data_IF_540770977897
#
_entry.id   IF_540770977897
#
_cell.length_a   1.000
_cell.length_b   1.000
_cell.length_c   1.000
_cell.angle_alpha   90.00
_cell.angle_beta   90.00
_cell.angle_gamma   90.00
#
_symmetry.space_group_name_H-M   'P 1'
#
loop_
_entity.id
_entity.type
_entity.pdbx_description
1 polymer ?
#
# COMPACT_ATOMS: atom_id res chain seq x y z
N UNK A 1 10.29 -23.53 1.39
CA UNK A 1 9.64 -22.31 0.29
C UNK A 1 8.55 -23.03 -0.42
N UNK A 2 7.72 -22.12 -0.54
CA UNK A 2 6.61 -21.91 -1.39
C UNK A 2 7.31 -20.96 -2.62
N UNK A 3 7.16 -21.77 -3.82
CA UNK A 3 7.53 -21.32 -4.56
C UNK A 3 5.68 -20.83 -5.80
N UNK A 4 5.47 -19.64 -6.06
CA UNK A 4 4.32 -19.53 -6.49
C UNK A 4 5.20 -19.26 -8.79
N UNK A 5 4.82 -19.76 -9.30
CA UNK A 5 5.15 -19.65 -10.29
C UNK A 5 4.70 -18.67 -11.06
N UNK A 6 5.48 -17.46 -12.01
CA UNK A 6 4.41 -15.98 -12.78
C UNK A 6 3.59 -16.66 -13.66
N UNK A 7 3.97 -18.34 -14.55
CA UNK A 7 2.95 -18.69 -15.47
C UNK A 7 1.24 -18.94 -14.95
N UNK A 8 1.41 -19.12 -13.69
CA UNK A 8 -0.05 -19.38 -12.96
C UNK A 8 -1.05 -18.75 -13.07
N UNK A 9 -0.37 -17.09 -13.44
CA UNK A 9 -1.07 -15.94 -12.91
C UNK A 9 -1.91 -15.84 -14.75
N UNK A 10 -1.05 -16.51 -15.89
CA UNK A 10 -1.57 -16.05 -16.89
C UNK A 10 -1.46 -14.68 -17.18
N UNK A 11 -0.93 -13.95 -16.94
CA UNK A 11 -0.40 -12.73 -17.52
C UNK A 11 -0.30 -12.17 -18.68
N UNK A 12 -0.73 -11.19 -19.58
CA UNK A 12 -0.44 -11.10 -21.02
C UNK A 12 1.31 -10.35 -21.15
N UNK A 13 1.73 -11.39 -22.01
CA UNK A 13 3.38 -10.73 -22.23
C UNK A 13 4.26 -10.70 -20.46
N UNK A 14 4.11 -11.68 -19.76
CA UNK A 14 4.50 -11.60 -18.29
C UNK A 14 4.59 -10.41 -17.80
N UNK A 15 3.64 -9.59 -18.00
CA UNK A 15 3.28 -8.06 -17.83
C UNK A 15 2.17 -7.85 -16.73
N UNK A 16 2.22 -7.06 -15.58
CA UNK A 16 1.49 -6.31 -15.09
C UNK A 16 0.40 -5.30 -15.49
N UNK A 17 -1.10 -5.72 -16.12
CA UNK A 17 -1.64 -4.74 -15.91
C UNK A 17 -1.91 -3.86 -15.63
N UNK A 18 -1.63 -2.70 -15.90
CA UNK A 18 -1.99 -1.56 -14.90
C UNK A 18 -3.16 -0.22 -15.37
N UNK A 19 -3.98 -0.02 -14.99
CA UNK A 19 -4.36 1.34 -15.35
C UNK A 19 -4.25 2.60 -14.15
N UNK A 20 -3.53 3.41 -14.64
CA UNK A 20 -3.38 4.85 -14.19
C UNK A 20 -3.54 6.44 -15.03
N UNK A 21 -4.50 6.98 -13.96
CA UNK A 21 -5.37 8.39 -13.38
C UNK A 21 -4.57 8.98 -12.62
N UNK A 22 -3.75 10.63 -13.10
CA UNK A 22 -3.13 11.63 -12.87
C UNK A 22 -3.57 12.42 -12.15
N UNK A 23 -4.44 13.23 -11.51
CA UNK A 23 -5.25 14.12 -11.30
C UNK A 23 -4.53 15.21 -10.36
N UNK A 24 -4.49 16.65 -10.54
CA UNK A 24 -4.68 17.74 -10.15
C UNK A 24 -4.90 17.71 -8.95
N UNK A 25 -4.58 18.98 -7.82
CA UNK A 25 -5.08 18.38 -6.62
C UNK A 25 -6.76 19.03 -6.16
N UNK A 26 -7.54 20.03 -7.22
CA UNK A 26 -8.71 20.19 -7.19
C UNK A 26 -9.40 19.14 -7.28
N UNK A 27 -9.15 18.01 -7.85
CA UNK A 27 -9.83 16.59 -8.24
C UNK A 27 -9.95 15.80 -7.17
N UNK A 28 -9.26 16.08 -5.99
CA UNK A 28 -9.51 15.13 -4.76
C UNK A 28 -10.36 14.49 -4.37
N UNK A 29 -11.70 15.29 -4.74
CA UNK A 29 -12.86 14.78 -4.25
C UNK A 29 -13.65 13.45 -5.10
N UNK A 30 -13.03 13.74 -6.67
CA UNK A 30 -13.34 12.83 -7.86
C UNK A 30 -12.65 11.35 -7.30
N UNK A 31 -11.38 11.44 -7.09
CA UNK A 31 -10.15 10.68 -6.87
C UNK A 31 -10.62 9.74 -5.70
N UNK A 32 -10.57 10.41 -4.16
CA UNK A 32 -11.19 9.42 -3.25
C UNK A 32 -12.20 8.96 -3.84
N UNK A 33 -13.41 9.63 -4.51
CA UNK A 33 -14.52 8.96 -4.66
C UNK A 33 -14.60 7.43 -5.40
N UNK A 34 -13.72 7.62 -6.51
CA UNK A 34 -13.30 6.41 -7.08
C UNK A 34 -12.42 5.49 -6.33
N UNK A 35 -12.02 5.86 -5.70
CA UNK A 35 -11.26 4.95 -4.42
C UNK A 35 -12.04 4.01 -3.70
N UNK A 36 -12.67 4.60 -2.80
CA UNK A 36 -13.35 3.89 -1.86
C UNK A 36 -14.51 3.31 -2.45
N UNK A 37 -14.65 3.11 -4.11
CA UNK A 37 -15.95 2.53 -4.62
C UNK A 37 -14.94 0.44 -4.94
N UNK A 38 -13.56 0.86 -4.87
CA UNK A 38 -12.83 -0.69 -4.66
C UNK A 38 -12.44 -0.80 -3.25
N UNK A 39 -13.75 -0.86 -2.56
CA UNK A 39 -13.89 -1.39 -0.83
C UNK A 39 -14.16 -3.01 -1.42
N UNK A 40 -13.17 -3.83 -0.70
CA UNK A 40 -12.85 -5.26 -1.40
C UNK A 40 -12.98 -5.65 -3.09
N UNK A 41 -11.04 -4.92 -3.12
CA UNK A 41 -10.88 -5.72 -4.63
C UNK A 41 -10.79 -7.25 -4.49
N UNK A 42 -10.87 -8.04 -6.28
CA UNK A 42 -11.01 -9.02 -6.24
C UNK A 42 -9.83 -9.03 -6.17
N UNK A 43 -8.57 -10.93 -5.43
CA UNK A 43 -7.62 -10.89 -5.38
C UNK A 43 -6.56 -10.98 -6.14
N UNK A 44 -6.88 -10.67 -7.17
CA UNK A 44 -5.46 -10.73 -8.09
C UNK A 44 -5.25 -8.84 -8.78
N UNK A 45 -6.20 -7.82 -8.29
CA UNK A 45 -6.19 -6.60 -8.35
C UNK A 45 -5.81 -6.03 -7.08
N UNK A 46 -4.98 -4.96 -7.38
CA UNK A 46 -4.14 -3.94 -6.11
C UNK A 46 -4.38 -2.47 -6.56
N UNK A 47 -5.14 -1.75 -5.78
CA UNK A 47 -5.47 -0.37 -5.90
C UNK A 47 -4.86 0.39 -5.42
N UNK A 48 -4.40 1.48 -6.11
CA UNK A 48 -3.31 2.41 -3.95
C UNK A 48 -3.70 4.08 -5.28
N UNK A 49 -3.94 4.78 -4.26
CA UNK A 49 -3.85 6.09 -4.27
C UNK A 49 -2.80 6.81 -3.80
N UNK A 50 -1.86 7.76 -4.77
CA UNK A 50 -0.55 8.08 -4.29
C UNK A 50 -0.33 9.25 -4.35
N UNK A 51 -0.20 10.30 -2.81
CA UNK A 51 -0.02 11.63 -3.33
C UNK A 51 1.42 11.75 -3.11
N UNK A 52 1.94 12.43 -4.51
CA UNK A 52 3.49 13.52 -4.42
C UNK A 52 3.55 14.30 -5.14
N UNK A 53 4.91 14.66 -5.25
CA UNK A 53 4.69 16.20 -6.34
C UNK A 53 5.35 16.16 -7.18
N UNK A 54 4.80 16.77 -8.20
CA UNK A 54 4.93 16.53 -9.78
C UNK A 54 6.86 16.57 -9.93
N UNK A 55 7.46 15.41 -11.04
CA UNK A 55 9.19 16.08 -10.83
C UNK A 55 9.10 17.06 -11.90
N UNK A 56 11.05 17.81 -11.44
CA UNK A 56 11.17 18.81 -12.27
C UNK A 56 11.06 19.42 -13.32
N UNK A 57 10.71 18.09 -14.41
CA UNK A 57 10.41 18.09 -16.04
C UNK A 57 8.95 18.27 -16.26
N UNK A 58 8.26 18.34 -15.33
CA UNK A 58 6.83 18.38 -15.03
C UNK A 58 6.18 19.52 -15.52
N UNK A 59 5.40 19.51 -16.47
CA UNK A 59 4.20 20.93 -17.08
C UNK A 59 4.26 22.25 -15.90
N UNK A 60 3.82 21.38 -14.56
CA UNK A 60 4.40 22.38 -13.47
C UNK A 60 4.83 21.65 -12.38
N UNK A 61 6.14 21.54 -12.20
CA UNK A 61 6.82 21.24 -11.05
C UNK A 61 6.78 21.56 -9.59
N UNK A 62 6.70 20.49 -8.77
CA UNK A 62 6.59 20.71 -7.41
C UNK A 62 5.59 20.95 -6.70
N UNK A 63 4.11 20.58 -7.83
CA UNK A 63 2.65 20.76 -7.60
C UNK A 63 2.31 19.27 -6.35
N UNK A 64 1.08 19.79 -5.91
CA UNK A 64 1.03 18.45 -5.28
C UNK A 64 -0.22 17.91 -6.72
N UNK A 65 -0.15 16.54 -6.56
CA UNK A 65 -0.76 15.60 -7.39
C UNK A 65 -1.37 14.33 -6.63
N UNK A 66 -2.37 13.83 -7.45
CA UNK A 66 -3.03 12.66 -6.89
C UNK A 66 -2.52 11.61 -8.31
N UNK A 67 -1.98 10.34 -8.26
CA UNK A 67 -1.91 9.12 -8.78
C UNK A 67 -2.83 7.92 -8.39
N UNK A 68 -3.95 7.30 -8.82
CA UNK A 68 -5.01 6.25 -8.98
C UNK A 68 -4.28 5.54 -9.96
N UNK A 69 -3.78 4.47 -9.35
CA UNK A 69 -3.74 3.13 -10.07
C UNK A 69 -3.96 2.08 -9.65
N UNK A 70 -4.69 1.30 -10.45
CA UNK A 70 -4.94 0.00 -10.57
C UNK A 70 -4.15 -0.92 -11.17
N UNK A 71 -3.35 -2.53 -10.67
CA UNK A 71 -2.75 -3.27 -11.48
C UNK A 71 -3.21 -4.41 -10.91
N UNK A 72 -3.40 -5.27 -12.10
CA UNK A 72 -4.24 -6.16 -11.94
C UNK A 72 -2.93 -7.83 -12.41
N UNK A 73 -2.91 -8.73 -11.72
CA UNK A 73 -1.63 -9.66 -11.86
C UNK A 73 -2.94 -10.76 -12.97
N UNK A 74 -2.94 -10.98 -13.64
CA UNK A 74 -3.60 -11.70 -14.55
C UNK A 74 -3.55 -11.22 -16.14
N UNK A 75 -4.79 -12.17 -16.91
CA UNK A 75 -5.25 -11.50 -18.38
C UNK A 75 -5.28 -10.06 -18.56
N UNK A 76 -4.75 -9.41 -19.09
CA UNK A 76 -5.39 -8.21 -19.08
C UNK A 76 -6.84 -7.20 -19.42
N UNK A 77 -7.54 -8.41 -20.02
CA UNK A 77 -9.05 -8.04 -20.45
C UNK A 77 -9.61 -8.18 -18.87
N UNK A 78 -9.53 -9.00 -18.06
CA UNK A 78 -9.79 -9.39 -16.70
C UNK A 78 -9.40 -7.82 -15.68
N UNK A 79 -8.13 -7.43 -15.94
CA UNK A 79 -7.96 -6.36 -15.35
C UNK A 79 -8.59 -5.30 -16.34
N UNK A 80 -8.78 -4.99 -17.06
CA UNK A 80 -9.89 -4.05 -17.72
C UNK A 80 -11.10 -3.87 -17.01
N UNK A 81 -11.88 -4.87 -16.95
CA UNK A 81 -12.86 -5.52 -15.92
C UNK A 81 -12.77 -5.03 -14.72
N UNK A 82 -12.23 -5.61 -13.70
CA UNK A 82 -12.22 -5.52 -12.19
C UNK A 82 -11.59 -4.24 -12.37
N UNK A 83 -11.17 -3.15 -12.89
CA UNK A 83 -11.03 -1.84 -13.09
C UNK A 83 -12.10 -0.89 -14.00
N UNK A 84 -12.86 -1.33 -14.40
CA UNK A 84 -13.38 -0.72 -15.32
C UNK A 84 -14.58 0.87 -14.63
N UNK A 85 -14.24 1.09 -13.38
CA UNK A 85 -14.71 2.41 -13.16
C UNK A 85 -13.43 3.80 -13.29
N UNK A 86 -12.27 3.20 -13.71
CA UNK A 86 -11.49 3.90 -14.16
C UNK A 86 -11.52 4.22 -15.73
N UNK A 87 -12.15 3.94 -16.41
CA UNK A 87 -12.75 4.13 -17.82
C UNK A 87 -13.60 5.50 -17.52
N UNK A 88 -14.51 5.22 -16.59
CA UNK A 88 -15.86 6.66 -16.23
C UNK A 88 -15.45 7.70 -17.46
N UNK A 89 -15.97 8.36 -17.83
CA UNK A 89 -15.91 9.72 -18.39
C UNK A 89 -15.47 10.57 -17.10
N UNK A 90 -16.23 10.84 -16.21
CA UNK A 90 -16.44 11.75 -15.24
C UNK A 90 -14.26 11.74 -14.34
N UNK A 91 -13.97 10.75 -14.49
CA UNK A 91 -13.04 10.58 -13.87
C UNK A 91 -12.04 10.94 -15.30
N UNK A 92 -12.05 10.29 -16.52
CA UNK A 92 -10.89 10.54 -17.61
C UNK A 92 -11.15 11.73 -17.23
N UNK A 93 -12.14 12.80 -17.46
CA UNK A 93 -12.45 14.37 -17.86
C UNK A 93 -11.56 15.07 -16.76
N UNK A 94 -11.66 14.63 -15.38
CA UNK A 94 -10.96 14.95 -14.59
C UNK A 94 -9.57 15.00 -14.08
N UNK A 95 -8.73 14.08 -15.07
CA UNK A 95 -7.57 13.80 -15.20
C UNK A 95 -7.03 14.70 -15.84
N UNK A 96 -5.73 14.83 -15.53
CA UNK A 96 -4.30 15.22 -16.22
C UNK A 96 -3.60 14.61 -17.11
N UNK A 97 -3.82 13.28 -16.95
CA UNK A 97 -3.51 12.26 -17.53
C UNK A 97 -3.79 11.18 -17.17
N UNK A 98 -4.40 10.00 -18.13
CA UNK A 98 -4.77 8.56 -18.19
C UNK A 98 -4.05 7.75 -18.91
N UNK A 99 -3.30 6.30 -18.62
CA UNK A 99 -2.70 5.46 -19.37
C UNK A 99 -3.27 3.99 -18.74
N UNK A 100 -2.88 3.31 -19.69
CA UNK A 100 -2.97 1.81 -19.66
C UNK A 100 -1.83 1.39 -20.18
N UNK A 101 -0.83 0.70 -18.77
CA UNK A 101 0.32 0.32 -19.18
C UNK A 101 0.33 -1.36 -18.93
N UNK A 102 1.25 -1.70 -19.83
CA UNK A 102 1.74 -3.41 -19.84
C UNK A 102 2.94 -3.11 -18.96
N UNK A 103 3.11 -3.51 -17.56
CA UNK A 103 4.59 -3.29 -16.90
C UNK A 103 5.13 -4.24 -16.58
N UNK A 104 6.22 -4.77 -17.09
CA UNK A 104 7.15 -6.27 -16.98
C UNK A 104 7.08 -6.12 -15.65
N UNK A 105 7.16 -7.96 -15.56
CA UNK A 105 7.51 -7.83 -14.28
C UNK A 105 9.05 -8.09 -13.76
N UNK A 106 9.60 -8.10 -14.58
CA UNK A 106 11.10 -7.63 -14.12
C UNK A 106 11.67 -6.43 -13.84
N UNK A 107 10.96 -5.39 -14.40
CA UNK A 107 10.79 -3.80 -13.84
C UNK A 107 9.91 -3.17 -13.42
N UNK A 108 9.03 -3.80 -12.61
CA UNK A 108 7.98 -3.29 -11.74
C UNK A 108 8.30 -2.53 -10.50
N UNK A 109 9.31 -2.65 -10.06
CA UNK A 109 9.97 -2.10 -8.91
C UNK A 109 10.18 -0.27 -9.56
N UNK A 110 10.50 -0.15 -11.11
CA UNK A 110 11.42 1.06 -11.56
C UNK A 110 10.74 2.08 -11.41
N UNK A 111 9.29 1.94 -11.25
CA UNK A 111 8.17 2.90 -11.54
C UNK A 111 8.23 4.31 -10.84
N UNK A 112 8.69 4.38 -9.18
CA UNK A 112 9.40 5.48 -8.79
C UNK A 112 10.48 5.86 -8.93
N UNK A 113 11.37 5.08 -9.93
CA UNK A 113 12.82 5.24 -9.58
C UNK A 113 13.67 7.09 -9.55
N UNK A 114 12.17 7.65 -9.99
CA UNK A 114 12.70 9.37 -9.67
C UNK A 114 12.46 10.06 -8.10
N UNK A 115 11.96 9.21 -7.27
CA UNK A 115 12.11 9.18 -6.09
C UNK A 115 13.26 8.67 -5.07
N UNK A 116 13.87 7.93 -6.04
CA UNK A 116 15.28 7.10 -5.35
C UNK A 116 16.12 8.47 -4.95
N UNK A 117 16.43 8.55 -3.93
CA UNK A 117 17.41 9.57 -3.30
C UNK A 117 18.02 9.05 -1.97
N UNK A 118 19.46 8.98 -2.91
CA UNK A 118 20.73 8.32 -1.65
C UNK A 118 20.88 9.21 -0.33
N UNK A 119 21.06 9.45 0.47
CA UNK A 119 21.90 9.74 2.00
C UNK A 119 20.45 10.46 2.61
N UNK A 120 20.47 11.40 3.44
CA UNK A 120 19.61 12.28 4.44
C UNK A 120 18.53 11.02 5.29
N UNK A 121 17.53 11.72 5.50
CA UNK A 121 16.62 11.27 7.08
C UNK A 121 15.45 10.76 6.22
N UNK A 122 15.25 9.57 6.45
CA UNK A 122 13.79 8.18 6.10
C UNK A 122 13.43 8.18 6.80
N UNK A 123 12.07 8.43 7.31
CA UNK A 123 10.42 7.69 7.72
C UNK A 123 9.56 6.89 7.33
N UNK A 124 9.24 5.97 7.79
CA UNK A 124 8.24 5.52 7.07
C UNK A 124 6.99 5.41 8.17
N UNK A 125 5.77 5.30 8.27
CA UNK A 125 4.73 5.06 8.68
C UNK A 125 3.45 4.50 8.27
N UNK A 126 2.87 3.50 8.83
CA UNK A 126 2.00 2.68 8.21
C UNK A 126 0.96 2.38 9.32
N UNK A 127 -0.01 2.08 8.71
CA UNK A 127 -1.39 0.96 9.71
C UNK A 127 -2.42 0.54 8.85
N UNK A 128 -2.90 -0.46 8.93
CA UNK A 128 -4.00 -1.17 8.17
C UNK A 128 -5.39 -0.83 8.49
N UNK A 129 -6.30 -0.24 7.88
CA UNK A 129 -7.46 -0.01 8.39
C UNK A 129 -8.75 -0.67 7.66
N UNK A 130 -9.90 -0.89 8.84
CA UNK A 130 -11.28 -1.65 8.28
C UNK A 130 -12.01 -1.03 7.06
N UNK A 131 -11.60 0.33 7.04
CA UNK A 131 -12.37 1.00 5.95
C UNK A 131 -11.93 2.47 5.91
N UNK A 132 -12.13 2.92 4.97
CA UNK A 132 -11.50 4.56 4.48
C UNK A 132 -13.22 5.30 3.85
N UNK A 133 -13.19 5.99 4.02
CA UNK A 133 -13.98 6.98 3.72
C UNK A 133 -13.75 8.12 3.11
N UNK A 134 -14.37 9.18 1.48
CA UNK A 134 -13.89 10.30 1.12
C UNK A 134 -13.55 11.42 2.11
N UNK A 135 -13.88 11.60 3.11
CA UNK A 135 -13.39 12.39 3.87
C UNK A 135 -11.91 12.58 4.20
N UNK A 136 -11.88 11.53 5.21
CA UNK A 136 -10.43 11.34 5.63
C UNK A 136 -9.30 10.80 4.52
N UNK A 137 -9.59 10.55 3.36
CA UNK A 137 -8.51 10.53 2.22
C UNK A 137 -8.43 11.92 1.67
N UNK A 138 -9.54 12.98 1.65
CA UNK A 138 -9.07 14.73 1.75
C UNK A 138 -8.84 15.33 2.64
N UNK A 139 -8.82 14.81 4.11
CA UNK A 139 -7.84 15.50 4.72
C UNK A 139 -6.68 14.97 5.00
N UNK A 140 -5.91 13.61 4.17
CA UNK A 140 -5.11 13.10 4.69
C UNK A 140 -4.24 13.98 3.35
N UNK A 141 -4.96 14.18 2.32
CA UNK A 141 -3.99 14.93 1.13
C UNK A 141 -3.98 16.46 1.74
N UNK A 142 -5.43 17.43 2.08
CA UNK A 142 -4.53 18.36 2.87
C UNK A 142 -3.45 18.35 3.91
N UNK A 143 -3.45 17.68 4.83
CA UNK A 143 -2.63 17.69 5.79
C UNK A 143 -1.18 17.08 5.23
N UNK A 144 -1.12 16.20 4.58
CA UNK A 144 0.15 15.72 3.66
C UNK A 144 0.63 16.96 2.78
N UNK A 145 -0.26 18.07 1.85
CA UNK A 145 0.06 18.81 0.84
C UNK A 145 0.92 20.05 2.13
N UNK A 146 -0.44 20.71 3.13
CA UNK A 146 0.01 21.80 3.93
C UNK A 146 1.82 21.19 4.79
N UNK A 147 1.53 20.44 4.69
CA UNK A 147 3.05 19.95 5.45
C UNK A 147 4.61 20.23 5.08
N UNK A 148 4.42 19.65 3.96
CA UNK A 148 5.10 19.92 2.27
C UNK A 148 5.42 21.39 2.20
N UNK A 149 4.21 22.33 2.32
CA UNK A 149 4.73 23.26 2.25
C UNK A 149 5.29 24.43 3.41
N UNK A 150 4.87 23.70 4.33
CA UNK A 150 5.56 24.34 6.11
C UNK A 150 7.31 23.55 6.15
N UNK A 151 7.25 22.92 5.27
CA UNK A 151 9.24 21.92 5.57
C UNK A 151 9.14 21.71 4.15
N UNK A 152 10.23 22.42 3.52
CA UNK A 152 11.14 21.81 2.63
C UNK A 152 11.03 20.64 1.99
N UNK A 153 11.90 20.19 3.58
CA UNK A 153 12.24 18.87 3.54
C UNK A 153 11.14 17.99 3.27
N UNK A 154 10.24 18.27 3.19
CA UNK A 154 9.25 17.19 3.79
C UNK A 154 9.03 17.20 2.19
N UNK A 155 8.86 17.93 1.63
CA UNK A 155 8.22 18.18 -0.29
C UNK A 155 8.31 16.73 -1.08
N UNK A 156 9.46 15.86 -0.54
CA UNK A 156 9.97 14.80 -1.22
C UNK A 156 8.98 13.80 -0.55
N UNK A 157 8.11 13.87 0.45
CA UNK A 157 7.22 12.78 1.30
C UNK A 157 6.03 12.46 0.37
N UNK A 158 5.79 11.00 0.10
CA UNK A 158 4.82 10.36 -0.54
C UNK A 158 4.21 10.02 0.48
N UNK A 159 2.60 9.81 0.73
CA UNK A 159 0.95 9.33 0.99
C UNK A 159 1.01 8.54 0.31
N UNK A 160 0.15 6.97 0.97
CA UNK A 160 -0.24 6.11 0.17
C UNK A 160 -1.45 5.45 0.96
N UNK A 161 -2.61 5.34 0.42
CA UNK A 161 -3.42 4.26 0.82
C UNK A 161 -3.75 2.90 -0.47
N UNK A 162 -3.72 2.36 -0.21
CA UNK A 162 -3.62 1.42 -0.68
C UNK A 162 -4.88 0.31 -0.34
N UNK A 163 -5.53 -0.31 -1.33
CA UNK A 163 -6.64 -1.58 -0.87
C UNK A 163 -6.12 -2.87 -2.03
N UNK A 164 -5.97 -3.87 -1.23
CA UNK A 164 -5.83 -5.25 -1.75
C UNK A 164 -6.96 -6.52 -1.12
N UNK A 165 -6.89 -7.39 -1.50
CA UNK A 165 -7.46 -8.33 -0.60
C UNK A 165 -6.45 -9.22 -0.27
N UNK A 166 -6.46 -9.32 0.93
CA UNK A 166 -5.91 -10.40 2.19
C UNK A 166 -6.48 -12.10 2.19
N UNK A 167 -7.17 -12.09 0.95
CA UNK A 167 -7.95 -13.58 1.13
C UNK A 167 -6.55 -14.70 0.26
N UNK A 168 -5.87 -13.98 -0.49
CA UNK A 168 -4.81 -14.93 -0.66
C UNK A 168 -3.85 -14.91 -0.38
N UNK A 169 -3.09 -14.29 0.88
CA UNK A 169 -2.53 -14.20 1.41
C UNK A 169 -2.93 -15.19 2.40
N UNK A 170 -4.38 -15.44 2.91
CA UNK A 170 -5.12 -16.46 3.64
C UNK A 170 -4.69 -17.82 3.24
N UNK A 171 -5.30 -17.69 2.14
CA UNK A 171 -5.23 -19.16 1.24
C UNK A 171 -3.56 -19.64 1.33
N UNK A 172 -2.38 -19.28 1.12
CA UNK A 172 -1.24 -19.22 0.78
C UNK A 172 -0.70 -19.43 2.04
N UNK A 173 -1.07 -18.53 3.22
CA UNK A 173 -1.09 -19.26 4.58
C UNK A 173 -1.15 -19.69 5.37
N UNK A 174 -2.12 -20.71 4.65
CA UNK A 174 -2.78 -22.14 5.25
C UNK A 174 -1.87 -23.08 5.16
N UNK A 175 -1.14 -23.30 6.16
CA UNK A 175 -0.42 -24.90 6.23
C UNK A 175 -0.68 -25.36 8.03
N UNK A 176 -0.96 -26.47 7.84
CA UNK A 176 -1.57 -27.56 9.03
C UNK A 176 -0.92 -26.63 10.22
N UNK A 177 0.67 -26.50 10.71
CA UNK A 177 0.90 -25.54 11.70
C UNK A 177 0.72 -23.78 12.02
N UNK A 178 0.99 -23.64 10.55
CA UNK A 178 0.42 -22.40 10.56
C UNK A 178 -1.10 -21.80 11.63
N UNK A 179 -1.45 -22.48 10.84
CA UNK A 179 -3.94 -22.84 10.81
C UNK A 179 -3.79 -22.83 12.30
N UNK A 180 -2.78 -24.29 12.61
CA UNK A 180 -3.54 -24.63 14.18
C UNK A 180 -2.99 -23.21 15.17
N UNK A 181 -1.68 -22.82 14.75
CA UNK A 181 -0.64 -21.74 15.54
C UNK A 181 -2.03 -20.03 15.07
N UNK A 182 -2.15 -19.86 14.16
CA UNK A 182 -3.15 -18.63 14.02
C UNK A 182 -4.12 -19.05 14.97
N UNK A 183 -5.31 -20.18 14.83
CA UNK A 183 -6.31 -20.37 15.19
C UNK A 183 -6.22 -19.89 17.18
N UNK A 184 -5.29 -20.58 17.03
CA UNK A 184 -4.81 -20.88 18.88
C UNK A 184 -4.75 -19.28 18.97
N UNK A 185 -3.91 -18.60 18.49
CA UNK A 185 -3.67 -16.82 18.67
C UNK A 185 -4.68 -16.02 18.24
N UNK A 186 -5.98 -16.29 17.28
CA UNK A 186 -6.95 -15.61 17.14
C UNK A 186 -8.31 -15.91 17.58
N UNK A 187 -8.39 -17.20 18.75
CA UNK A 187 -9.41 -17.50 19.09
C UNK A 187 -10.19 -16.58 20.17
N UNK A 188 -9.50 -15.80 20.34
CA UNK A 188 -10.12 -14.65 21.44
C UNK A 188 -9.63 -12.98 20.59
N UNK A 189 -9.49 -12.63 19.46
CA UNK A 189 -8.76 -11.68 18.54
C UNK A 189 -10.65 -11.14 17.82
N UNK A 190 -11.06 -10.01 17.65
CA UNK A 190 -11.77 -9.00 17.40
C UNK A 190 -11.12 -8.10 16.56
N UNK A 191 -10.91 -8.60 15.55
CA UNK A 191 -10.95 -7.56 14.33
C UNK A 191 -9.74 -8.05 13.35
N UNK A 192 -9.45 -7.45 12.27
CA UNK A 192 -8.05 -8.16 11.78
C UNK A 192 -6.53 -7.12 11.78
N UNK A 193 -5.66 -7.89 11.57
CA UNK A 193 -4.30 -7.67 12.72
C UNK A 193 -3.92 -6.15 11.78
N UNK A 194 -3.02 -5.38 12.87
CA UNK A 194 -2.80 -3.99 12.43
C UNK A 194 -1.19 -3.90 12.33
N UNK A 195 -0.93 -3.40 11.52
CA UNK A 195 0.53 -2.54 10.81
C UNK A 195 1.59 -3.83 10.93
N UNK A 196 2.80 -3.37 9.84
CA UNK A 196 3.74 -4.16 9.86
C UNK A 196 5.00 -4.25 10.30
N UNK A 197 5.99 -5.16 11.05
CA UNK A 197 6.91 -5.07 11.98
C UNK A 197 7.91 -4.20 11.52
N UNK A 198 8.52 -4.71 10.06
CA UNK A 198 9.20 -3.47 9.14
C UNK A 198 9.04 -2.08 8.92
N UNK A 199 7.99 -1.60 9.76
CA UNK A 199 7.62 -0.25 9.28
C UNK A 199 7.49 0.73 11.02
N UNK A 200 8.45 -0.16 11.82
CA UNK A 200 8.70 0.41 13.49
C UNK A 200 9.18 1.98 13.54
N UNK A 201 8.74 2.31 14.39
CA UNK A 201 9.33 4.31 14.77
C UNK A 201 9.55 3.75 16.02
N UNK A 202 10.26 5.10 17.00
CA UNK A 202 11.04 5.27 18.06
C UNK A 202 9.68 5.40 18.57
N UNK A 203 9.26 4.58 19.80
CA UNK A 203 8.18 4.66 20.95
C UNK A 203 6.58 4.04 20.68
N UNK A 204 6.96 3.68 19.52
CA UNK A 204 5.56 2.71 19.39
C UNK A 204 5.21 1.55 20.31
N UNK A 205 4.38 0.79 20.53
CA UNK A 205 4.17 -0.30 21.26
C UNK A 205 4.00 -1.62 20.98
N UNK A 206 4.77 -2.35 21.32
CA UNK A 206 4.22 -3.58 20.76
C UNK A 206 2.83 -4.03 20.26
N UNK A 207 1.95 -3.70 21.39
CA UNK A 207 0.59 -3.55 21.97
C UNK A 207 0.10 -3.16 20.83
N UNK A 208 0.53 -2.37 19.55
CA UNK A 208 0.29 -1.38 18.82
C UNK A 208 0.49 -2.22 17.05
N UNK A 209 1.27 -3.12 17.40
CA UNK A 209 1.90 -3.88 16.32
C UNK A 209 1.27 -5.55 16.57
N UNK A 210 0.87 -5.86 17.87
CA UNK A 210 0.69 -7.21 17.92
C UNK A 210 -0.41 -7.55 18.80
N UNK A 211 -1.91 -8.35 18.63
CA UNK A 211 -2.15 -8.49 19.73
C UNK A 211 -1.98 -9.20 21.27
N UNK A 212 -2.07 -8.48 22.37
CA UNK A 212 -1.48 -8.38 24.03
C UNK A 212 -0.49 -10.64 23.91
N UNK A 213 -1.43 -11.30 23.20
CA UNK A 213 -1.15 -12.68 23.64
C UNK A 213 0.58 -13.25 23.24
N UNK A 214 0.30 -12.08 21.59
CA UNK A 214 1.54 -12.34 20.83
C UNK A 214 2.80 -11.75 21.32
N UNK A 215 2.46 -10.36 22.14
CA UNK A 215 3.14 -9.71 23.05
C UNK A 215 4.29 -10.10 23.83
N UNK A 216 3.43 -11.21 25.05
CA UNK A 216 3.31 -12.34 25.90
C UNK A 216 4.76 -13.40 25.51
N UNK A 217 4.16 -13.72 24.12
CA UNK A 217 5.06 -15.26 23.72
C UNK A 217 6.47 -14.45 23.23
N UNK A 218 6.20 -13.27 22.39
CA UNK A 218 7.74 -12.83 21.76
C UNK A 218 8.46 -12.52 23.59
N UNK A 219 8.28 -11.88 24.29
CA UNK A 219 8.83 -11.49 25.36
C UNK A 219 9.52 -12.91 25.97
N UNK A 220 8.40 -14.36 25.92
CA UNK A 220 8.77 -15.50 26.56
C UNK A 220 10.16 -15.93 25.69
N UNK A 221 9.87 -15.91 24.44
CA UNK A 221 10.84 -16.40 23.25
C UNK A 221 12.32 -15.45 23.59
N UNK A 222 12.27 -14.15 23.77
CA UNK A 222 13.25 -13.40 23.91
C UNK A 222 14.29 -13.66 25.40
N UNK A 223 12.93 -14.23 26.37
CA UNK A 223 13.90 -14.76 27.66
C UNK A 223 14.72 -16.12 27.24
N UNK A 224 14.23 -16.81 26.55
CA UNK A 224 14.96 -18.01 26.07
C UNK A 224 15.89 -17.88 25.19
N UNK A 225 15.78 -17.24 24.29
CA UNK A 225 17.31 -17.19 22.93
C UNK A 225 18.14 -15.72 23.48
N UNK A 226 17.11 -14.93 24.51
CA UNK A 226 18.69 -13.90 24.24
C UNK A 226 18.51 -13.66 25.75
N UNK A 227 18.47 -14.34 26.64
CA UNK A 227 18.27 -13.84 28.04
C UNK A 227 19.69 -12.79 28.70
N UNK A 228 20.77 -12.58 28.07
CA UNK A 228 21.56 -11.75 28.07
C UNK A 228 21.58 -10.52 27.78
N UNK A 229 20.06 -10.22 26.71
CA UNK A 229 19.97 -9.08 25.68
C UNK A 229 21.36 -8.76 24.87
N UNK A 230 21.87 -9.75 24.33
CA UNK A 230 22.72 -8.99 23.48
C UNK A 230 21.97 -8.74 22.14
N UNK A 231 20.85 -9.32 21.65
CA UNK A 231 20.51 -8.36 20.37
C UNK A 231 18.65 -7.61 21.28
N UNK A 232 19.41 -6.33 21.45
CA UNK A 232 18.53 -5.19 22.18
C UNK A 232 18.59 -3.89 20.39
N UNK A 233 17.52 -3.32 20.54
CA UNK A 233 17.23 -1.99 20.03
C UNK A 233 16.68 -0.89 20.87
N UNK A 234 16.13 0.04 20.38
CA UNK A 234 15.28 1.18 20.95
C UNK A 234 13.54 1.03 20.49
N UNK A 235 13.43 -0.25 20.11
CA UNK A 235 12.42 -0.85 19.52
C UNK A 235 11.94 -1.95 19.81
#
# INVERSE_FOLDING_TARGET
MKIFPLQSLNMTNDCIWTRRAIFPSTAIAAAAEAFTQFNDPPPPLAISMVFFRTPPNAPVPDSPTIMLSASYYGPAHEGEQAAALLFGPGLVGGANKVETLFVPMATANNGLDFMDVHGGYKRISSCYVSFVNVESIKESFESWARVGEQNQDAKRTIAVWGGFSTNKAVELGRSEFCDEFLEIARRNDIGPPRTLANNQYSGIDLEELYPNGRVTELKRVKSIWDAERVFWSPH
#
